data_IF_010333930962
#
_entry.id   IF_010333930962
#
_cell.length_a   1.000
_cell.length_b   1.000
_cell.length_c   1.000
_cell.angle_alpha   90.00
_cell.angle_beta   90.00
_cell.angle_gamma   90.00
#
_symmetry.space_group_name_H-M   'P 1'
#
loop_
_entity.id
_entity.type
_entity.pdbx_description
1 polymer ?
#
# COMPACT_ATOMS: atom_id res chain seq x y z
N UNK A 1 -11.80 12.81 10.71
CA UNK A 1 -11.52 11.72 10.96
C UNK A 1 -12.87 11.67 12.16
N UNK A 2 -13.34 10.70 11.74
CA UNK A 2 -14.34 10.81 13.16
C UNK A 2 -13.66 10.37 14.64
N UNK A 3 -12.23 10.61 14.63
CA UNK A 3 -11.27 10.85 15.85
C UNK A 3 -10.77 9.69 16.62
N UNK A 4 -11.46 8.24 15.64
CA UNK A 4 -11.38 6.94 16.22
C UNK A 4 -10.28 6.08 15.48
N UNK A 5 -9.45 5.22 16.49
CA UNK A 5 -8.08 4.30 15.82
C UNK A 5 -8.73 3.22 15.76
N UNK A 6 -8.89 2.80 14.03
CA UNK A 6 -9.40 1.43 13.81
C UNK A 6 -7.87 0.74 13.60
N UNK A 7 -8.06 -0.75 14.37
CA UNK A 7 -7.32 -2.20 14.14
C UNK A 7 -7.70 -3.03 13.17
N UNK A 8 -7.01 -3.55 12.57
CA UNK A 8 -7.08 -4.90 12.36
C UNK A 8 -6.18 -6.18 13.24
N UNK A 9 -7.44 -6.81 13.64
CA UNK A 9 -6.82 -7.90 14.51
C UNK A 9 -6.92 -9.52 13.67
N UNK A 10 -6.91 -9.18 12.74
CA UNK A 10 -6.88 -10.39 11.30
C UNK A 10 -8.00 -11.45 11.62
N UNK A 11 -9.15 -10.70 12.32
CA UNK A 11 -10.23 -10.78 12.07
C UNK A 11 -11.71 -10.10 11.80
N UNK A 12 -11.47 -8.76 12.33
CA UNK A 12 -12.54 -8.00 12.33
C UNK A 12 -11.28 -6.84 12.67
N UNK A 13 -12.44 -5.46 12.75
CA UNK A 13 -11.37 -3.98 12.77
C UNK A 13 -12.52 -4.06 14.34
N UNK A 14 -11.70 -3.62 14.99
CA UNK A 14 -11.39 -2.96 16.73
C UNK A 14 -11.61 -1.36 16.66
N UNK A 15 -12.14 -0.68 16.90
CA UNK A 15 -12.55 0.76 16.93
C UNK A 15 -12.43 0.98 18.17
N UNK A 16 -12.13 1.51 18.53
CA UNK A 16 -11.45 2.63 19.74
C UNK A 16 -11.19 3.73 19.76
N UNK A 17 -11.61 4.61 20.92
CA UNK A 17 -10.95 6.16 20.54
C UNK A 17 -9.98 6.59 20.87
N UNK A 18 -9.59 8.20 20.85
CA UNK A 18 -8.19 8.23 21.21
C UNK A 18 -7.68 8.11 22.12
N UNK A 19 -8.10 8.15 23.26
CA UNK A 19 -7.96 7.17 24.49
C UNK A 19 -7.51 5.84 24.81
N UNK A 20 -8.04 4.97 23.42
CA UNK A 20 -7.53 3.98 23.38
C UNK A 20 -9.07 3.27 24.52
N UNK A 21 -9.63 3.56 24.71
CA UNK A 21 -11.31 3.20 24.80
C UNK A 21 -12.14 2.33 24.11
N UNK A 22 -12.38 1.56 24.24
CA UNK A 22 -13.41 0.40 23.53
C UNK A 22 -14.67 0.97 22.80
N UNK A 23 -14.76 1.10 21.63
CA UNK A 23 -16.25 1.80 21.57
C UNK A 23 -16.90 0.55 20.11
N UNK A 24 -16.40 -0.22 19.65
CA UNK A 24 -17.47 -1.53 18.90
C UNK A 24 -16.57 -2.60 18.08
N UNK A 25 -16.57 -3.47 17.79
CA UNK A 25 -15.92 -4.30 16.53
C UNK A 25 -16.76 -4.17 14.97
N UNK A 26 -15.94 -4.34 14.03
CA UNK A 26 -16.98 -3.86 12.64
C UNK A 26 -16.29 -5.60 12.08
N UNK A 27 -16.93 -6.46 12.15
CA UNK A 27 -17.16 -7.83 11.35
C UNK A 27 -16.53 -7.37 9.73
N UNK A 28 -15.60 -7.92 9.38
CA UNK A 28 -15.34 -7.69 7.73
C UNK A 28 -14.71 -8.96 7.38
N UNK A 29 -15.00 -9.86 6.44
CA UNK A 29 -14.12 -10.90 5.92
C UNK A 29 -13.24 -10.86 4.99
N UNK A 30 -12.02 -10.97 5.72
CA UNK A 30 -10.78 -11.66 5.36
C UNK A 30 -10.07 -10.14 4.96
N UNK A 31 -9.01 -9.41 5.67
CA UNK A 31 -8.71 -7.92 5.36
C UNK A 31 -7.31 -8.38 4.39
N UNK A 32 -7.14 -7.31 3.61
CA UNK A 32 -6.06 -7.27 2.85
C UNK A 32 -5.08 -6.01 4.40
N UNK A 33 -3.88 -5.76 4.09
CA UNK A 33 -2.76 -4.99 4.77
C UNK A 33 -3.33 -3.76 4.78
N UNK A 34 -3.99 -3.34 3.88
CA UNK A 34 -4.22 -1.91 3.68
C UNK A 34 -5.58 -1.40 4.04
N UNK A 35 -5.59 -0.42 4.43
CA UNK A 35 -7.42 -0.06 4.59
C UNK A 35 -7.11 1.60 4.86
N UNK A 36 -8.45 1.79 4.69
CA UNK A 36 -8.78 3.28 4.96
C UNK A 36 -10.09 3.90 5.56
N UNK A 37 -10.25 4.44 5.72
CA UNK A 37 -11.33 4.83 6.81
C UNK A 37 -11.77 6.33 6.24
N UNK A 38 -13.38 6.51 5.76
CA UNK A 38 -13.52 8.21 5.87
C UNK A 38 -13.95 8.83 6.71
N UNK A 39 -14.65 9.80 6.55
CA UNK A 39 -15.27 10.88 7.08
C UNK A 39 -16.94 10.07 7.46
N UNK A 40 -17.40 9.16 6.80
CA UNK A 40 -18.45 8.56 7.12
C UNK A 40 -18.38 7.75 7.97
N UNK A 41 -17.37 6.98 8.51
CA UNK A 41 -16.80 5.90 8.99
C UNK A 41 -16.86 4.31 8.27
N UNK A 42 -17.30 4.45 6.81
CA UNK A 42 -16.87 3.79 5.46
C UNK A 42 -15.51 3.05 5.62
N UNK A 43 -15.42 2.05 5.63
CA UNK A 43 -14.11 1.38 5.47
C UNK A 43 -13.64 1.10 3.99
N UNK A 44 -12.89 1.13 3.50
CA UNK A 44 -11.91 0.97 2.07
C UNK A 44 -11.05 -0.48 2.52
N UNK A 45 -11.03 -1.09 1.73
CA UNK A 45 -10.06 -2.37 1.98
C UNK A 45 -9.54 -2.95 0.81
N UNK A 46 -7.97 -3.30 0.53
CA UNK A 46 -8.17 -4.12 -0.42
C UNK A 46 -7.98 -5.44 -0.33
N UNK A 47 -8.39 -6.06 -1.33
CA UNK A 47 -8.98 -7.57 -1.37
C UNK A 47 -9.08 -8.38 -2.04
N UNK A 48 -8.73 -9.46 -1.85
CA UNK A 48 -8.25 -10.50 -2.74
C UNK A 48 -9.71 -11.75 -3.29
N UNK A 49 -9.42 -11.80 -4.47
CA UNK A 49 -11.02 -13.00 -4.64
C UNK A 49 -10.16 -14.15 -5.42
N UNK A 50 -10.28 -15.32 -5.16
CA UNK A 50 -9.68 -16.70 -5.74
C UNK A 50 -10.57 -17.53 -6.10
N UNK A 51 -11.83 -16.68 -6.35
CA UNK A 51 -12.93 -17.71 -7.06
C UNK A 51 -12.72 -18.08 -8.50
N UNK A 52 -11.88 -16.81 -9.40
CA UNK A 52 -11.81 -17.71 -10.64
C UNK A 52 -10.54 -18.41 -11.20
N UNK A 53 -10.47 -18.21 -12.40
CA UNK A 53 -9.34 -18.84 -12.70
C UNK A 53 -8.16 -17.95 -12.98
N UNK A 54 -7.67 -16.96 -12.84
CA UNK A 54 -6.94 -15.82 -12.03
C UNK A 54 -7.50 -14.88 -10.69
N UNK A 55 -6.65 -15.14 -9.86
CA UNK A 55 -7.07 -14.49 -9.13
C UNK A 55 -6.87 -13.08 -9.45
N UNK A 56 -8.20 -12.33 -8.28
CA UNK A 56 -8.34 -10.64 -8.79
C UNK A 56 -7.99 -9.74 -7.07
N UNK A 57 -7.60 -9.23 -7.85
CA UNK A 57 -7.39 -8.03 -6.72
C UNK A 57 -8.57 -6.92 -6.69
N UNK A 58 -9.05 -6.24 -5.53
CA UNK A 58 -10.21 -5.34 -5.97
C UNK A 58 -10.22 -4.46 -4.58
N UNK A 59 -10.92 -3.40 -4.68
CA UNK A 59 -11.17 -2.77 -3.54
C UNK A 59 -12.47 -2.64 -3.28
N UNK A 60 -12.85 -3.65 -2.04
CA UNK A 60 -14.41 -3.25 -1.30
C UNK A 60 -14.43 -1.89 -0.53
N UNK A 61 -15.87 -1.83 -0.11
CA UNK A 61 -16.23 -0.33 0.50
C UNK A 61 -17.28 -1.16 1.24
N UNK A 62 -16.89 -1.04 3.12
CA UNK A 62 -17.90 -1.62 3.53
C UNK A 62 -18.63 -0.22 4.65
N UNK A 63 -19.80 -0.51 4.92
CA UNK A 63 -20.01 0.64 5.74
C UNK A 63 -19.84 0.23 7.16
N UNK A 64 -20.51 1.58 8.18
CA UNK A 64 -19.61 1.58 9.35
C UNK A 64 -20.02 0.19 10.43
N UNK A 65 -21.31 -0.85 9.80
CA UNK A 65 -21.49 -1.59 10.16
C UNK A 65 -20.78 -3.11 9.86
N UNK A 66 -19.81 -2.58 9.14
CA UNK A 66 -19.00 -4.09 8.51
C UNK A 66 -19.65 -4.53 7.19
N UNK A 67 -21.00 -4.09 6.87
CA UNK A 67 -22.03 -4.47 5.09
C UNK A 67 -21.23 -3.90 4.53
N UNK A 68 -20.50 -5.11 3.42
CA UNK A 68 -20.08 -4.89 2.28
C UNK A 68 -21.47 -4.16 0.87
N UNK A 69 -20.67 -2.57 0.90
CA UNK A 69 -21.78 -2.05 0.06
C UNK A 69 -21.37 -1.29 -1.28
N UNK A 70 -20.13 -1.93 -1.86
CA UNK A 70 -19.21 -1.94 -3.17
C UNK A 70 -17.92 -2.56 -3.64
N UNK A 71 -17.72 -2.97 -4.79
CA UNK A 71 -16.29 -3.49 -5.04
C UNK A 71 -15.77 -2.67 -6.35
N UNK A 72 -14.69 -2.19 -6.39
CA UNK A 72 -13.95 -1.24 -7.50
C UNK A 72 -12.78 -1.67 -7.96
N UNK A 73 -12.60 -1.61 -8.96
CA UNK A 73 -11.55 -1.80 -9.40
C UNK A 73 -10.91 -3.13 -9.53
N UNK A 74 -11.41 -3.91 -10.03
CA UNK A 74 -11.10 -5.61 -10.19
C UNK A 74 -10.02 -5.34 -11.34
N UNK A 75 -9.32 -5.81 -10.82
CA UNK A 75 -7.98 -6.80 -11.82
C UNK A 75 -7.61 -7.45 -10.94
N UNK A 76 -6.37 -7.98 -12.14
CA UNK A 76 -5.78 -9.25 -11.91
C UNK A 76 -4.39 -9.04 -10.75
N UNK A 77 -4.71 -9.80 -9.91
CA UNK A 77 -4.01 -9.93 -8.67
C UNK A 77 -2.12 -10.94 -9.12
N UNK A 78 -1.68 -10.35 -9.44
CA UNK A 78 -0.27 -10.44 -10.03
C UNK A 78 0.95 -10.81 -9.45
N UNK A 79 0.65 -10.76 -7.60
CA UNK A 79 1.08 -10.99 -6.88
C UNK A 79 0.37 -12.41 -5.93
N UNK A 80 -0.21 -12.67 -6.61
CA UNK A 80 -0.72 -14.32 -6.47
C UNK A 80 -0.35 -15.33 -7.33
N UNK A 81 0.49 -16.46 -6.43
CA UNK A 81 -0.08 -17.61 -7.44
C UNK A 81 -0.09 -18.82 -6.87
N UNK A 82 -0.60 -19.43 -8.21
CA UNK A 82 -1.38 -21.02 -7.11
C UNK A 82 -0.50 -22.07 -7.36
N UNK A 83 0.08 -22.76 -6.29
CA UNK A 83 1.21 -23.41 -5.73
C UNK A 83 0.32 -24.60 -5.08
N UNK A 84 0.66 -26.03 -5.12
CA UNK A 84 -0.21 -27.08 -4.70
C UNK A 84 -1.58 -27.34 -4.42
N UNK A 85 -2.29 -26.21 -4.96
CA UNK A 85 -3.83 -26.06 -4.87
C UNK A 85 -3.89 -25.01 -3.79
N UNK A 86 -2.53 -24.39 -3.50
CA UNK A 86 -3.16 -23.31 -2.59
C UNK A 86 -2.55 -21.96 -3.24
N UNK A 87 -2.96 -21.13 -2.96
CA UNK A 87 -2.96 -19.48 -3.22
C UNK A 87 -1.75 -18.66 -2.43
N UNK A 88 -0.92 -18.43 -2.70
CA UNK A 88 0.18 -18.19 -2.45
C UNK A 88 0.48 -16.64 -2.86
N UNK A 89 0.24 -15.69 -1.74
CA UNK A 89 0.70 -14.28 -1.92
C UNK A 89 2.12 -13.89 -2.13
N UNK A 90 2.83 -13.38 -2.88
CA UNK A 90 3.92 -12.83 -3.42
C UNK A 90 4.19 -11.51 -3.16
N UNK A 91 4.02 -10.75 -2.18
CA UNK A 91 3.90 -9.40 -1.93
C UNK A 91 5.29 -8.62 -2.02
N UNK A 92 5.65 -8.48 -2.93
CA UNK A 92 6.88 -7.42 -3.68
C UNK A 92 6.93 -6.58 -3.87
N UNK A 93 8.06 -5.99 -3.59
CA UNK A 93 7.71 -4.13 -4.83
C UNK A 93 8.07 -4.36 -6.18
N UNK A 94 8.08 -5.50 -6.55
CA UNK A 94 8.75 -5.84 -7.94
C UNK A 94 7.25 -6.23 -8.62
N UNK A 95 6.06 -6.80 -7.93
CA UNK A 95 5.14 -7.02 -8.49
C UNK A 95 4.33 -6.23 -8.46
N UNK A 96 3.18 -6.43 -10.04
CA UNK A 96 2.57 -5.55 -10.23
C UNK A 96 1.57 -5.62 -9.01
N UNK A 97 1.01 -4.17 -8.81
CA UNK A 97 -0.23 -4.16 -7.73
C UNK A 97 -0.32 -2.61 -7.97
N UNK A 98 -2.11 -2.60 -7.70
CA UNK A 98 -2.28 -1.06 -7.50
C UNK A 98 -1.93 -0.27 -5.90
N UNK A 99 -2.03 0.76 -5.75
CA UNK A 99 -1.59 1.86 -4.99
C UNK A 99 -2.58 2.55 -4.53
N UNK A 100 -3.23 2.63 -3.47
CA UNK A 100 -4.35 2.92 -2.94
C UNK A 100 -4.24 4.46 -2.13
N UNK A 101 -4.53 5.52 -1.96
CA UNK A 101 -4.81 6.35 -0.78
C UNK A 101 -6.43 7.05 -0.50
N UNK A 102 -6.66 7.80 0.63
CA UNK A 102 -8.05 8.30 0.56
C UNK A 102 -7.41 10.07 0.97
N UNK A 103 -8.27 10.92 0.46
CA UNK A 103 -8.04 11.53 0.45
C UNK A 103 -8.77 12.61 2.11
N UNK A 104 -8.41 14.00 2.33
CA UNK A 104 -9.38 14.38 2.97
C UNK A 104 -10.56 14.45 2.68
N UNK A 105 -11.46 14.71 1.75
CA UNK A 105 -12.68 14.65 1.22
C UNK A 105 -12.73 13.67 1.00
N UNK A 106 -12.41 12.30 1.40
CA UNK A 106 -13.09 10.86 1.17
C UNK A 106 -12.90 10.61 -0.66
N UNK A 107 -12.03 11.26 -1.09
CA UNK A 107 -11.75 10.70 -2.45
C UNK A 107 -10.82 9.45 -2.31
N UNK A 108 -10.97 8.40 -3.30
CA UNK A 108 -10.18 7.63 -3.02
C UNK A 108 -9.32 7.84 -4.37
N UNK A 109 -8.06 7.76 -4.73
CA UNK A 109 -7.09 7.74 -5.32
C UNK A 109 -6.53 6.49 -5.77
N UNK A 110 -6.01 6.00 -7.07
CA UNK A 110 -5.27 5.24 -7.18
C UNK A 110 -4.06 5.29 -8.43
N UNK A 111 -3.09 4.62 -8.20
CA UNK A 111 -2.14 4.42 -8.98
C UNK A 111 -1.46 2.80 -9.45
N UNK A 112 -2.04 2.48 -10.66
CA UNK A 112 -0.77 1.23 -10.64
C UNK A 112 0.50 1.54 -10.79
N UNK A 113 1.16 0.75 -9.75
CA UNK A 113 3.15 0.61 -9.51
C UNK A 113 3.35 0.59 -10.68
N UNK A 114 3.02 0.17 -11.69
CA UNK A 114 4.11 0.20 -13.01
C UNK A 114 3.40 1.51 -14.37
N UNK A 115 2.66 1.99 -13.48
CA UNK A 115 1.83 3.12 -14.51
C UNK A 115 1.98 4.48 -13.94
N UNK A 116 1.62 4.87 -15.08
CA UNK A 116 2.52 6.70 -14.80
C UNK A 116 0.85 7.85 -14.57
N UNK A 117 -0.56 7.15 -14.69
CA UNK A 117 -1.64 7.61 -14.78
C UNK A 117 -2.44 7.81 -13.15
N UNK A 118 -2.33 8.85 -12.32
CA UNK A 118 -2.96 8.47 -11.11
C UNK A 118 -4.62 9.03 -11.49
N UNK A 119 -5.74 8.09 -10.93
CA UNK A 119 -7.00 8.07 -11.00
C UNK A 119 -7.71 8.09 -9.91
N UNK A 120 -9.04 8.92 -9.70
CA UNK A 120 -9.84 9.28 -8.82
C UNK A 120 -10.74 8.02 -9.03
N UNK A 121 -11.41 7.28 -7.69
CA UNK A 121 -12.90 6.85 -7.86
C UNK A 121 -13.88 7.76 -7.72
N UNK A 122 -14.80 7.67 -9.03
CA UNK A 122 -15.99 8.34 -8.67
C UNK A 122 -17.22 7.41 -7.75
N UNK A 123 -18.56 7.86 -7.44
CA UNK A 123 -19.01 7.05 -6.46
C UNK A 123 -19.63 5.71 -6.85
N UNK A 124 -19.31 5.63 -8.10
CA UNK A 124 -19.82 4.01 -8.48
C UNK A 124 -18.59 3.34 -8.76
N UNK A 125 -17.12 3.88 -8.45
CA UNK A 125 -15.93 2.90 -8.48
C UNK A 125 -15.45 2.97 -9.65
N UNK A 126 -15.78 4.19 -10.87
CA UNK A 126 -15.47 3.90 -11.85
C UNK A 126 -13.92 4.95 -11.85
N UNK A 127 -12.78 4.81 -12.46
CA UNK A 127 -11.47 5.03 -12.58
C UNK A 127 -11.67 6.17 -13.61
N UNK A 128 -11.90 7.73 -13.00
CA UNK A 128 -11.49 8.92 -13.50
C UNK A 128 -9.75 9.64 -13.73
N UNK A 129 -9.42 9.69 -14.32
CA UNK A 129 -8.07 10.33 -14.79
C UNK A 129 -7.96 11.62 -13.98
N UNK A 130 -7.40 11.88 -12.75
CA UNK A 130 -7.03 12.86 -12.21
C UNK A 130 -5.50 13.67 -12.77
N UNK A 131 -4.30 12.82 -13.02
CA UNK A 131 -2.93 13.43 -13.62
C UNK A 131 -2.14 12.50 -13.79
N UNK A 132 -1.14 13.12 -14.64
CA UNK A 132 0.12 12.17 -14.92
C UNK A 132 0.88 12.40 -13.97
N UNK A 133 2.11 11.47 -13.47
CA UNK A 133 3.31 11.23 -13.09
C UNK A 133 4.23 10.88 -14.17
N UNK A 134 5.65 11.48 -13.55
CA UNK A 134 6.63 11.12 -14.28
C UNK A 134 7.36 9.85 -13.68
N UNK A 135 7.43 9.20 -14.30
CA UNK A 135 7.76 7.47 -14.50
C UNK A 135 8.73 7.62 -15.24
N UNK A 136 10.42 6.69 -15.48
CA UNK A 136 11.09 6.95 -15.72
C UNK A 136 10.73 4.56 -16.27
N UNK A 137 11.19 4.65 -17.40
CA UNK A 137 11.03 3.18 -17.83
C UNK A 137 12.20 2.76 -17.54
N UNK A 138 12.40 1.94 -16.23
CA UNK A 138 13.41 0.79 -15.78
C UNK A 138 13.60 -0.67 -15.94
N UNK A 139 14.35 -1.18 -17.01
CA UNK A 139 14.37 -2.77 -17.13
C UNK A 139 14.94 -3.25 -15.55
N UNK A 140 14.44 -4.49 -15.48
CA UNK A 140 14.60 -5.20 -14.44
C UNK A 140 16.12 -6.09 -14.57
N UNK A 141 16.89 -5.96 -14.49
CA UNK A 141 18.11 -6.86 -14.31
C UNK A 141 18.20 -8.60 -13.75
N UNK A 142 18.51 -9.20 -14.55
CA UNK A 142 19.10 -10.78 -13.78
C UNK A 142 19.12 -10.91 -13.08
N UNK A 143 20.12 -10.12 -12.12
CA UNK A 143 20.92 -9.92 -10.45
C UNK A 143 19.30 -9.43 -9.90
N UNK A 144 18.77 -8.43 -10.75
CA UNK A 144 17.69 -7.84 -9.54
C UNK A 144 16.50 -9.17 -9.47
N UNK A 145 16.43 -9.87 -10.71
CA UNK A 145 15.37 -11.01 -10.28
C UNK A 145 16.01 -12.27 -9.45
N UNK A 146 17.29 -12.45 -9.26
CA UNK A 146 17.85 -13.33 -8.61
C UNK A 146 17.73 -12.36 -7.31
N UNK A 147 18.00 -11.87 -6.82
CA UNK A 147 18.04 -10.80 -5.81
C UNK A 147 16.51 -10.94 -4.99
N UNK A 148 15.64 -10.60 -5.93
CA UNK A 148 13.91 -10.70 -5.37
C UNK A 148 13.85 -11.71 -5.14
N UNK A 149 13.99 -13.45 -5.97
CA UNK A 149 13.69 -14.13 -5.50
C UNK A 149 14.36 -15.05 -4.45
N UNK A 150 16.06 -14.41 -3.94
CA UNK A 150 16.57 -15.10 -2.98
C UNK A 150 15.97 -14.47 -1.98
N UNK A 151 15.62 -13.40 -1.37
CA UNK A 151 15.00 -12.83 -0.53
C UNK A 151 13.71 -12.94 -0.12
N UNK A 152 13.16 -13.74 -1.15
CA UNK A 152 11.69 -13.87 -1.09
C UNK A 152 11.92 -15.62 -0.57
N UNK A 153 11.50 -15.47 0.78
CA UNK A 153 11.21 -17.15 1.43
C UNK A 153 9.56 -16.88 1.35
N UNK A 154 9.27 -17.55 0.33
CA UNK A 154 7.95 -17.70 0.34
C UNK A 154 7.03 -18.55 1.54
N UNK A 155 6.77 -17.35 2.52
CA UNK A 155 6.25 -17.94 3.89
C UNK A 155 4.86 -18.56 4.13
N UNK A 156 5.48 -19.83 3.57
CA UNK A 156 4.00 -21.04 4.41
C UNK A 156 4.39 -20.88 5.84
N UNK A 157 3.82 -21.30 6.45
CA UNK A 157 3.91 -22.39 7.91
C UNK A 157 4.60 -24.03 7.67
N UNK A 158 4.56 -24.42 6.53
CA UNK A 158 5.48 -25.59 5.85
C UNK A 158 6.71 -25.44 5.52
N UNK A 159 7.96 -26.09 6.39
CA UNK A 159 8.71 -26.05 5.48
C UNK A 159 9.01 -26.64 4.73
N UNK A 160 8.02 -27.06 3.45
CA UNK A 160 8.30 -27.44 2.02
C UNK A 160 8.37 -26.40 1.40
N UNK A 161 9.66 -26.50 0.32
CA UNK A 161 9.98 -25.54 -0.78
C UNK A 161 8.41 -25.79 -1.99
N UNK A 162 7.72 -24.52 -1.97
CA UNK A 162 6.80 -24.43 -3.02
C UNK A 162 7.13 -23.26 -4.06
N UNK A 163 7.36 -23.90 -5.36
CA UNK A 163 7.46 -23.11 -6.49
C UNK A 163 6.80 -22.09 -6.62
N UNK A 164 6.75 -21.00 -6.50
CA UNK A 164 5.88 -19.98 -6.19
C UNK A 164 6.80 -19.23 -7.82
N UNK A 165 5.82 -18.84 -8.58
CA UNK A 165 6.48 -18.03 -9.76
C UNK A 165 5.94 -16.90 -9.20
N UNK A 166 7.06 -15.94 -9.20
CA UNK A 166 7.13 -14.45 -9.68
C UNK A 166 6.58 -13.79 -10.75
N UNK A 167 5.82 -12.97 -11.27
CA UNK A 167 5.33 -12.52 -12.27
C UNK A 167 5.80 -11.41 -12.19
N UNK A 168 7.32 -10.81 -12.49
CA UNK A 168 7.42 -9.98 -13.33
C UNK A 168 6.54 -8.96 -13.96
N UNK A 169 6.67 -7.58 -14.05
CA UNK A 169 6.47 -6.64 -15.15
C UNK A 169 7.49 -6.74 -16.30
N UNK A 170 7.64 -6.28 -17.40
CA UNK A 170 8.46 -5.79 -18.22
C UNK A 170 9.57 -4.69 -17.76
N UNK A 171 9.52 -3.90 -16.60
CA UNK A 171 10.09 -2.66 -16.06
C UNK A 171 9.87 -3.15 -14.58
N UNK A 172 11.04 -2.15 -14.12
CA UNK A 172 10.56 -2.00 -12.38
C UNK A 172 9.37 -1.22 -11.90
N UNK A 173 8.32 -1.62 -11.26
CA UNK A 173 7.47 -1.23 -10.75
C UNK A 173 8.18 0.59 -10.41
N UNK A 174 7.51 1.83 -11.08
CA UNK A 174 8.20 3.02 -10.44
C UNK A 174 8.12 3.30 -8.91
N UNK A 175 6.63 2.87 -8.54
CA UNK A 175 6.11 3.76 -7.21
C UNK A 175 5.62 2.63 -6.21
N UNK A 176 6.02 2.49 -4.88
CA UNK A 176 5.36 1.43 -4.15
C UNK A 176 4.20 2.09 -2.90
N UNK A 177 4.21 3.46 -2.79
CA UNK A 177 3.88 3.84 -1.95
C UNK A 177 2.87 4.83 -2.49
N UNK A 178 1.51 5.82 -2.40
CA UNK A 178 0.90 6.36 -2.06
C UNK A 178 0.42 6.76 -1.23
N UNK A 179 0.73 8.31 0.05
CA UNK A 179 0.06 8.98 0.45
C UNK A 179 -0.13 10.58 -0.08
N UNK A 180 -1.14 10.82 0.34
CA UNK A 180 -1.65 12.21 0.14
C UNK A 180 -1.87 13.01 2.15
N UNK A 181 -2.05 14.31 1.88
CA UNK A 181 -2.25 15.03 3.42
C UNK A 181 -3.06 16.18 3.08
N UNK A 182 -3.76 16.58 4.07
CA UNK A 182 -4.96 17.10 4.55
C UNK A 182 -4.74 18.79 2.93
N UNK A 183 -3.25 19.00 2.82
CA UNK A 183 -3.75 19.97 1.44
C UNK A 183 -3.91 19.29 0.06
N UNK A 184 -4.06 18.22 0.34
CA UNK A 184 -4.00 17.81 -1.30
C UNK A 184 -3.09 17.44 -1.68
N UNK A 185 -1.40 17.34 -1.40
CA UNK A 185 -0.13 17.25 -1.54
C UNK A 185 -0.15 15.49 -1.96
N UNK A 186 0.50 15.05 -2.85
CA UNK A 186 0.56 13.64 -2.86
C UNK A 186 1.98 13.11 -2.54
N UNK A 187 2.51 12.14 -1.91
CA UNK A 187 3.94 11.85 -1.68
C UNK A 187 3.77 10.30 -2.18
N UNK A 188 4.99 10.06 -3.05
CA UNK A 188 4.81 8.83 -3.74
C UNK A 188 6.47 8.12 -3.79
N UNK A 189 6.33 7.17 -2.90
CA UNK A 189 7.87 6.81 -2.65
C UNK A 189 7.93 5.72 -3.23
N UNK A 190 9.39 6.04 -4.43
CA UNK A 190 9.69 5.27 -5.33
C UNK A 190 9.94 4.09 -5.11
N UNK A 191 10.30 2.96 -6.24
CA UNK A 191 10.69 1.52 -5.65
C UNK A 191 12.31 2.28 -6.18
N UNK A 192 12.93 1.62 -4.77
CA UNK A 192 14.57 1.84 -5.29
C UNK A 192 14.73 -0.25 -5.82
N UNK A 193 16.14 0.21 -6.37
CA UNK A 193 16.76 -1.44 -6.85
C UNK A 193 16.73 -2.22 -5.82
N UNK A 194 16.50 -3.12 -5.79
CA UNK A 194 16.84 -4.43 -4.80
C UNK A 194 18.53 -4.70 -4.51
N UNK A 195 19.37 -4.25 -4.90
CA UNK A 195 20.45 -4.21 -4.92
C UNK A 195 20.90 -3.04 -4.62
N UNK A 196 20.60 -1.75 -4.22
CA UNK A 196 20.79 -0.56 -4.06
C UNK A 196 21.07 -0.74 -2.44
N UNK A 197 22.28 -0.07 -1.55
CA UNK A 197 22.65 -0.17 -0.50
C UNK A 197 22.34 1.09 0.44
N UNK A 198 21.20 1.64 0.19
CA UNK A 198 20.83 3.28 0.58
C UNK A 198 19.93 3.01 1.50
N UNK A 199 19.68 3.28 2.56
CA UNK A 199 18.26 2.95 3.50
C UNK A 199 17.19 3.93 3.18
N UNK A 200 17.93 4.88 2.38
CA UNK A 200 16.52 6.17 2.44
C UNK A 200 15.84 6.23 1.41
N UNK A 201 14.42 6.43 1.62
CA UNK A 201 13.64 6.36 0.65
C UNK A 201 13.44 7.26 -0.21
N UNK A 202 13.51 7.20 -1.58
CA UNK A 202 13.06 8.63 -2.47
C UNK A 202 11.54 9.03 -2.43
N UNK A 203 11.46 10.14 -2.46
CA UNK A 203 9.97 10.61 -2.40
C UNK A 203 9.64 11.99 -3.38
N UNK A 204 8.37 11.55 -4.36
CA UNK A 204 8.20 12.52 -5.33
C UNK A 204 6.85 13.56 -4.50
N UNK A 205 6.81 14.62 -4.26
CA UNK A 205 6.30 15.78 -3.75
C UNK A 205 5.44 16.35 -5.12
N UNK A 206 3.75 15.80 -5.31
CA UNK A 206 3.24 16.27 -6.41
C UNK A 206 2.40 17.70 -5.43
N UNK A 207 2.23 18.72 -5.88
CA UNK A 207 1.08 19.69 -5.37
C UNK A 207 0.35 19.70 -6.24
N UNK A 208 -0.90 21.03 -5.98
CA UNK A 208 -1.90 21.46 -6.94
C UNK A 208 -1.30 21.76 -8.03
N UNK A 209 0.01 22.53 -8.25
CA UNK A 209 0.13 22.96 -9.04
C UNK A 209 0.69 22.14 -10.19
N UNK A 210 1.14 20.49 -9.66
CA UNK A 210 1.75 19.31 -10.05
C UNK A 210 3.28 19.58 -11.02
N UNK A 211 3.85 20.64 -10.04
CA UNK A 211 5.46 20.71 -9.82
C UNK A 211 5.57 19.16 -8.58
N UNK A 212 6.85 18.83 -9.78
CA UNK A 212 7.79 17.70 -8.99
C UNK A 212 8.48 18.20 -8.05
N UNK A 213 8.77 18.14 -6.50
CA UNK A 213 9.45 18.58 -5.61
C UNK A 213 9.64 16.58 -5.01
N UNK A 214 11.67 16.55 -4.98
CA UNK A 214 12.29 15.56 -4.47
C UNK A 214 12.29 15.81 -2.90
N UNK A 215 12.25 14.51 -2.04
CA UNK A 215 12.28 14.29 -0.69
C UNK A 215 13.23 13.13 -0.79
N UNK A 216 14.39 12.94 0.43
CA UNK A 216 14.78 11.87 0.78
C UNK A 216 14.39 11.49 2.57
N UNK A 217 14.67 10.50 2.72
CA UNK A 217 13.59 9.96 3.92
C UNK A 217 14.77 8.88 4.31
N UNK A 218 15.48 9.14 5.66
CA UNK A 218 15.89 8.12 6.10
C UNK A 218 15.05 6.49 6.37
N UNK A 219 13.67 6.67 6.01
CA UNK A 219 13.20 5.45 5.80
C UNK A 219 11.78 5.93 5.30
N UNK A 220 10.73 4.77 5.22
CA UNK A 220 9.64 4.42 4.55
C UNK A 220 8.52 5.20 5.67
N UNK A 221 8.24 6.55 4.64
CA UNK A 221 7.22 6.98 5.27
C UNK A 221 5.07 6.13 5.35
N UNK A 222 5.29 6.38 6.66
CA UNK A 222 4.18 5.55 7.20
C UNK A 222 2.59 6.09 7.29
N UNK A 223 2.81 7.47 7.25
CA UNK A 223 1.52 8.31 7.61
C UNK A 223 1.85 10.11 6.48
N UNK A 224 0.97 10.70 6.30
CA UNK A 224 1.52 12.03 6.98
C UNK A 224 0.01 12.97 7.55
N UNK A 225 0.54 13.75 8.02
CA UNK A 225 -0.22 14.20 8.71
C UNK A 225 0.50 15.88 8.98
N UNK A 226 -0.46 16.93 8.93
CA UNK A 226 -0.59 18.51 9.44
C UNK A 226 1.20 18.68 8.53
N UNK A 227 1.29 18.24 7.50
CA UNK A 227 2.74 18.56 6.80
C UNK A 227 3.69 17.66 6.93
N UNK A 228 3.41 16.64 8.08
CA UNK A 228 4.99 15.93 8.61
C UNK A 228 4.80 14.76 7.64
N UNK A 229 5.39 13.86 7.42
CA UNK A 229 5.88 12.56 6.96
C UNK A 229 6.45 12.05 8.28
N UNK A 230 5.73 11.17 9.16
CA UNK A 230 6.00 9.74 9.79
C UNK A 230 6.37 8.78 9.86
N UNK A 231 7.85 8.32 9.99
CA UNK A 231 8.29 6.83 9.38
C UNK A 231 8.89 6.56 10.42
N UNK A 232 9.07 5.21 10.70
CA UNK A 232 9.81 4.15 11.69
C UNK A 232 11.51 4.62 11.03
N UNK A 233 12.50 4.77 12.09
CA UNK A 233 13.59 4.39 11.81
C UNK A 233 13.95 3.14 13.22
N UNK A 234 14.42 1.80 11.69
CA UNK A 234 15.06 0.64 13.28
C UNK A 234 16.31 1.39 13.56
N UNK A 235 16.58 1.05 15.14
CA UNK A 235 18.32 1.23 15.35
C UNK A 235 18.28 -0.18 15.51
N UNK A 236 19.60 -0.72 14.77
CA UNK A 236 19.57 -1.94 15.13
C UNK A 236 20.54 -1.32 16.02
N UNK A 237 20.83 -1.93 17.45
CA UNK A 237 20.88 -1.73 18.58
C UNK A 237 21.86 -3.67 19.04
N UNK A 238 21.59 -4.70 18.16
CA UNK A 238 21.89 -5.82 18.90
C UNK A 238 21.38 -6.40 19.64
N UNK A 239 20.16 -5.63 20.39
CA UNK A 239 19.58 -6.59 21.82
C UNK A 239 18.80 -7.15 21.39
N UNK A 240 18.04 -7.27 19.89
CA UNK A 240 17.00 -8.18 19.51
C UNK A 240 15.21 -7.50 19.88
N UNK A 241 15.59 -6.32 20.45
CA UNK A 241 14.11 -5.91 20.75
C UNK A 241 14.19 -4.74 19.28
N UNK A 242 12.61 -4.68 19.32
CA UNK A 242 12.15 -3.41 18.29
C UNK A 242 12.22 -2.55 18.42
N UNK A 243 13.63 -1.46 18.70
CA UNK A 243 13.49 -0.56 19.17
C UNK A 243 13.52 0.51 18.02
N UNK A 244 12.22 0.60 17.25
CA UNK A 244 11.98 1.54 16.89
C UNK A 244 11.69 2.98 17.19
N UNK A 245 12.33 3.97 16.52
CA UNK A 245 12.05 5.48 16.77
C UNK A 245 10.78 5.86 16.10
N UNK A 246 9.62 6.69 15.92
CA UNK A 246 9.38 7.29 15.52
C UNK A 246 9.95 8.62 15.27
N UNK A 247 9.88 9.25 13.96
CA UNK A 247 10.39 10.33 13.50
C UNK A 247 9.72 10.82 12.90
N UNK A 248 9.40 12.06 12.69
CA UNK A 248 8.94 12.89 11.81
C UNK A 248 9.75 13.91 11.37
N UNK A 249 9.35 14.72 9.64
CA UNK A 249 10.08 15.44 9.06
C UNK A 249 8.58 15.96 8.42
N UNK A 250 9.17 17.86 8.74
CA UNK A 250 8.57 18.55 8.22
C UNK A 250 8.70 18.55 6.84
N UNK A 251 7.65 18.42 5.60
CA UNK A 251 7.68 19.03 4.44
C UNK A 251 7.80 20.67 4.30
N UNK A 252 8.67 20.93 3.79
CA UNK A 252 8.77 22.23 3.34
C UNK A 252 8.16 22.93 2.63
N UNK A 253 7.17 24.16 2.50
CA UNK A 253 6.24 24.65 1.33
C UNK A 253 7.19 24.55 0.14
#
# INVERSE_FOLDING_TARGET
MDDNLYVYDGAKFVVLTADLTFVRNIPVMMVGREFYVDKAGDLFCRKNDFGASQPEEFLAKYNPQGKLVGQFLRTPDLAMSMAGGMAVRTPHPYVPTNLFCLDPRSVVYFLPNTGSQVSRLDAQGTAIPAFKVDTKDIPISKDEKAEVERRYIGGTNSNAPMNVELHYADRRPYYRKILIDENGRFYMVRTESVLAKGKEATIDVYQADRKKKELRLGGDPLIVHQSYLYYVVNKDDGVGELTGAIMRSRVPD
#
